data_IF_680737899848
#
_entry.id   IF_680737899848
#
_cell.length_a   1.000
_cell.length_b   1.000
_cell.length_c   1.000
_cell.angle_alpha   90.00
_cell.angle_beta   90.00
_cell.angle_gamma   90.00
#
_symmetry.space_group_name_H-M   'P 1'
#
loop_
_entity.id
_entity.type
_entity.pdbx_description
1 polymer ?
#
# COMPACT_ATOMS: atom_id res chain seq x y z
N UNK A 1 -0.74 -2.48 19.62
CA UNK A 1 0.29 -3.39 19.21
C UNK A 1 0.52 -2.27 17.80
N UNK A 2 1.69 -2.49 17.46
CA UNK A 2 2.20 -1.13 16.44
C UNK A 2 2.80 -2.34 15.07
N UNK A 3 2.04 -2.01 14.40
CA UNK A 3 2.76 -2.76 12.98
C UNK A 3 3.34 -1.73 11.74
N UNK A 4 4.46 -2.31 11.51
CA UNK A 4 5.27 -1.56 10.56
C UNK A 4 4.76 -2.28 9.18
N UNK A 5 4.64 -1.21 7.88
CA UNK A 5 4.62 -1.40 6.61
C UNK A 5 5.46 -0.97 5.75
N UNK A 6 5.71 -1.24 5.05
CA UNK A 6 7.22 -0.68 3.96
C UNK A 6 6.68 0.33 3.20
N UNK A 7 5.25 0.12 2.82
CA UNK A 7 4.65 1.41 2.40
C UNK A 7 3.24 1.72 2.62
N UNK A 8 3.08 3.12 3.06
CA UNK A 8 1.37 3.71 3.28
C UNK A 8 0.84 4.31 1.90
N UNK A 9 -0.15 4.02 1.29
CA UNK A 9 -0.80 4.59 0.17
C UNK A 9 -1.80 5.24 0.92
N UNK A 10 -2.33 6.69 0.60
CA UNK A 10 -3.30 7.69 1.01
C UNK A 10 -4.31 7.71 -0.05
N UNK A 11 -5.11 7.22 -0.08
CA UNK A 11 -6.49 7.90 -1.03
C UNK A 11 -6.61 6.83 -1.79
N UNK A 12 -7.84 5.77 -2.15
CA UNK A 12 -8.28 4.26 -2.69
C UNK A 12 -8.49 4.71 -4.14
N UNK A 13 -8.34 6.05 -4.30
CA UNK A 13 -8.51 6.10 -5.89
C UNK A 13 -8.09 5.38 -6.92
N UNK A 14 -8.14 5.65 -8.38
CA UNK A 14 -7.54 4.25 -9.17
C UNK A 14 -5.76 4.29 -9.69
N UNK A 15 -5.47 5.70 -9.10
CA UNK A 15 -3.97 5.52 -9.06
C UNK A 15 -3.47 4.98 -7.95
N UNK A 16 -3.90 5.65 -6.68
CA UNK A 16 -3.58 4.76 -5.55
C UNK A 16 -4.08 3.08 -5.30
N UNK A 17 -5.25 2.82 -5.76
CA UNK A 17 -5.59 1.61 -5.75
C UNK A 17 -4.31 0.62 -6.59
N UNK A 18 -4.19 1.11 -7.46
CA UNK A 18 -3.04 0.48 -8.58
C UNK A 18 -1.51 0.59 -8.22
N UNK A 19 -1.18 1.93 -7.54
CA UNK A 19 0.06 1.95 -6.73
C UNK A 19 0.17 0.76 -5.56
N UNK A 20 -0.91 0.65 -4.99
CA UNK A 20 -0.78 0.06 -3.66
C UNK A 20 -0.85 -1.67 -4.43
N UNK A 21 -1.34 -1.98 -5.38
CA UNK A 21 -1.48 -3.52 -5.74
C UNK A 21 0.00 -3.46 -6.57
N UNK A 22 0.63 -2.83 -7.28
CA UNK A 22 1.93 -2.95 -8.01
C UNK A 22 2.93 -3.15 -6.69
N UNK A 23 3.01 -2.20 -5.71
CA UNK A 23 3.97 -2.83 -4.65
C UNK A 23 3.42 -4.11 -4.22
N UNK A 24 2.32 -4.73 -3.72
CA UNK A 24 1.95 -5.54 -3.20
C UNK A 24 2.49 -6.82 -3.58
N UNK A 25 2.50 -6.83 -5.04
CA UNK A 25 2.80 -7.53 -6.28
C UNK A 25 4.35 -7.90 -6.47
N UNK A 26 5.11 -6.59 -6.13
CA UNK A 26 6.65 -6.55 -5.40
C UNK A 26 6.97 -7.50 -4.10
N UNK A 27 5.96 -7.61 -3.15
CA UNK A 27 6.26 -8.39 -2.11
C UNK A 27 6.41 -6.82 -1.16
N UNK A 28 6.14 -5.78 -1.06
CA UNK A 28 5.73 -4.79 -0.18
C UNK A 28 4.80 -4.72 0.87
N UNK A 29 4.60 -5.17 2.33
CA UNK A 29 3.96 -5.01 3.47
C UNK A 29 2.94 -3.40 3.44
N UNK A 30 1.97 -3.31 2.15
CA UNK A 30 1.20 -1.97 2.07
C UNK A 30 -0.04 -1.84 3.17
N UNK A 31 -0.08 -1.02 3.34
CA UNK A 31 -1.34 -0.66 3.87
C UNK A 31 -1.77 0.85 3.27
N UNK A 32 -2.93 0.65 3.16
CA UNK A 32 -3.65 1.75 2.17
C UNK A 32 -4.60 2.32 3.29
N UNK A 33 -5.00 3.90 3.80
CA UNK A 33 -5.54 4.70 4.34
C UNK A 33 -6.31 5.55 3.23
#
# INVERSE_FOLDING_TARGET
MRETYDLIVVGAGPGGSLAAKTAAEKGFKVIML
#
